data_IF_702540599592
#
_entry.id   IF_702540599592
#
_cell.length_a   1.000
_cell.length_b   1.000
_cell.length_c   1.000
_cell.angle_alpha   90.00
_cell.angle_beta   90.00
_cell.angle_gamma   90.00
#
_symmetry.space_group_name_H-M   'P 1'
#
loop_
_entity.id
_entity.type
_entity.pdbx_description
1 polymer ?
#
# COMPACT_ATOMS: atom_id res chain seq x y z
N UNK A 1 20.45 -0.18 26.07
CA UNK A 1 19.24 -1.55 25.61
C UNK A 1 17.60 -1.14 25.79
N UNK A 2 17.36 -0.56 26.90
CA UNK A 2 15.68 -1.21 27.20
C UNK A 2 15.12 0.57 26.52
N UNK A 3 15.76 1.38 26.24
CA UNK A 3 14.98 2.31 26.14
C UNK A 3 14.85 2.69 24.03
N UNK A 4 15.94 1.85 23.77
CA UNK A 4 15.70 1.17 22.09
C UNK A 4 14.11 0.42 22.11
N UNK A 5 14.04 -0.17 22.71
CA UNK A 5 12.78 -1.36 22.41
C UNK A 5 12.01 -0.57 23.07
N UNK A 6 11.73 0.50 23.78
CA UNK A 6 10.63 0.58 24.04
C UNK A 6 10.03 1.83 22.94
N UNK A 7 10.80 2.75 21.91
CA UNK A 7 10.83 3.27 21.06
C UNK A 7 10.07 2.26 19.98
N UNK A 8 10.73 1.25 19.72
CA UNK A 8 10.00 0.42 18.60
C UNK A 8 8.87 0.01 19.02
N UNK A 9 8.45 -0.25 20.35
CA UNK A 9 7.18 -1.06 20.53
C UNK A 9 6.19 0.62 20.40
N UNK A 10 6.32 1.93 20.98
CA UNK A 10 5.76 2.83 20.77
C UNK A 10 5.35 2.93 19.01
N UNK A 11 6.60 2.55 18.13
CA UNK A 11 6.16 2.95 16.98
C UNK A 11 5.59 2.22 16.27
N UNK A 12 5.74 0.80 16.78
CA UNK A 12 4.98 -0.44 16.60
C UNK A 12 3.03 -0.24 16.48
N UNK A 13 2.69 0.34 17.68
CA UNK A 13 1.97 0.71 18.40
C UNK A 13 1.16 1.91 17.97
N UNK A 14 1.61 2.75 16.92
CA UNK A 14 1.89 3.94 15.86
C UNK A 14 1.09 3.07 14.74
N UNK A 15 1.95 2.34 14.28
CA UNK A 15 1.29 1.64 12.72
C UNK A 15 0.21 0.73 12.87
N UNK A 16 -0.01 0.14 14.02
CA UNK A 16 -1.43 -0.72 14.72
C UNK A 16 -2.63 0.70 14.38
N UNK A 17 -2.12 1.85 15.11
CA UNK A 17 -3.48 2.63 14.90
C UNK A 17 -3.43 3.73 13.67
N UNK A 18 -2.70 3.83 12.68
CA UNK A 18 -2.66 3.65 11.41
C UNK A 18 -3.53 2.95 10.38
N UNK A 19 -3.75 1.84 10.84
CA UNK A 19 -3.88 0.12 10.36
C UNK A 19 -5.14 0.64 10.12
N UNK A 20 -5.46 0.70 11.80
CA UNK A 20 -6.79 1.16 11.75
C UNK A 20 -7.70 1.77 11.36
N UNK A 21 -6.90 3.40 11.81
CA UNK A 21 -7.96 4.46 10.96
C UNK A 21 -7.89 4.67 9.51
N UNK A 22 -7.22 3.62 8.80
CA UNK A 22 -7.42 3.76 6.89
C UNK A 22 -8.37 2.02 6.82
N UNK A 23 -8.20 1.47 7.52
CA UNK A 23 -9.36 0.24 7.42
C UNK A 23 -10.68 0.94 7.38
N UNK A 24 -10.78 1.70 8.49
CA UNK A 24 -12.41 2.42 9.19
C UNK A 24 -12.56 3.72 7.59
N UNK A 25 -11.49 4.35 7.63
CA UNK A 25 -11.86 5.45 6.41
C UNK A 25 -12.17 5.24 5.10
N UNK A 26 -11.28 4.27 5.00
CA UNK A 26 -10.97 3.63 3.21
C UNK A 26 -11.19 1.94 2.76
N UNK A 27 -11.83 1.63 3.73
CA UNK A 27 -12.07 0.00 3.64
C UNK A 27 -11.15 -0.91 3.32
N UNK A 28 -9.93 -0.48 3.06
CA UNK A 28 -8.70 -1.61 2.81
C UNK A 28 -7.38 -1.48 3.89
N UNK A 29 -7.02 -2.28 4.14
CA UNK A 29 -5.57 -2.30 4.58
C UNK A 29 -4.13 -1.51 4.43
N UNK A 30 -3.85 -1.33 5.26
CA UNK A 30 -2.56 -0.35 5.19
C UNK A 30 -1.86 -0.95 3.91
N UNK A 31 -1.19 -2.48 4.34
CA UNK A 31 -0.71 -2.97 2.93
C UNK A 31 -1.60 -3.40 1.95
N UNK A 32 -2.99 -3.34 1.74
CA UNK A 32 -3.85 -3.02 0.48
C UNK A 32 -3.59 -1.53 -0.14
N UNK A 33 -3.04 -0.76 0.42
CA UNK A 33 -3.10 0.95 0.30
C UNK A 33 -1.52 1.07 -0.54
N UNK A 34 -0.88 0.24 0.52
CA UNK A 34 0.57 0.38 0.05
C UNK A 34 0.88 -0.13 -1.72
N UNK A 35 0.35 -1.43 -1.70
CA UNK A 35 0.07 -1.74 -2.94
C UNK A 35 -0.59 -1.50 -4.18
N UNK A 36 -1.72 -0.60 -3.81
CA UNK A 36 -2.58 -0.19 -4.63
C UNK A 36 -1.81 1.10 -4.99
N UNK A 37 -1.09 2.02 -4.40
CA UNK A 37 -0.05 3.30 -4.11
C UNK A 37 1.26 2.88 -5.30
N UNK A 38 1.44 1.38 -4.90
CA UNK A 38 3.28 1.53 -5.69
C UNK A 38 2.35 0.88 -7.31
N UNK A 39 1.13 0.30 -7.37
CA UNK A 39 0.62 0.08 -9.11
C UNK A 39 0.27 1.54 -9.50
N UNK A 40 -0.06 2.09 -9.10
CA UNK A 40 -0.85 3.67 -9.56
C UNK A 40 0.84 4.02 -9.48
N UNK A 41 1.60 4.18 -8.97
CA UNK A 41 3.01 4.96 -9.31
C UNK A 41 3.97 3.84 -10.37
N UNK A 42 3.05 3.17 -10.92
CA UNK A 42 3.83 2.21 -12.21
C UNK A 42 4.75 1.01 -12.12
N UNK A 43 4.48 0.61 -10.88
CA UNK A 43 5.48 -0.86 -10.24
C UNK A 43 3.59 -1.83 -10.60
N UNK A 44 3.88 -2.20 -11.66
CA UNK A 44 2.46 -3.26 -12.48
C UNK A 44 2.72 -4.47 -12.42
N UNK A 45 4.17 -4.88 -12.24
CA UNK A 45 4.57 -6.20 -12.30
C UNK A 45 4.46 -6.84 -11.25
N UNK A 46 3.68 -7.80 -10.81
CA UNK A 46 3.64 -8.76 -9.19
C UNK A 46 5.51 -9.10 -9.18
N UNK A 47 6.38 -9.06 -10.06
CA UNK A 47 7.79 -9.62 -9.62
C UNK A 47 8.25 -8.17 -8.85
N UNK A 48 8.19 -6.98 -9.65
CA UNK A 48 8.70 -5.98 -8.84
C UNK A 48 8.00 -5.49 -7.80
N UNK A 49 6.96 -5.61 -7.49
CA UNK A 49 6.07 -4.99 -6.83
C UNK A 49 6.21 -5.77 -5.03
N UNK A 50 6.87 -7.14 -5.19
CA UNK A 50 7.17 -8.15 -4.24
C UNK A 50 8.22 -7.44 -3.55
N UNK A 51 9.09 -6.99 -4.11
CA UNK A 51 10.60 -6.22 -3.95
C UNK A 51 10.12 -4.80 -3.24
N UNK A 52 9.26 -4.35 -3.70
CA UNK A 52 9.16 -2.77 -3.83
C UNK A 52 8.30 -2.48 -2.47
N UNK A 53 7.44 -3.44 -2.18
CA UNK A 53 6.65 -3.07 -0.94
C UNK A 53 7.12 -4.34 0.40
N UNK A 54 8.18 -5.02 0.09
CA UNK A 54 9.11 -5.40 1.25
C UNK A 54 8.40 -6.75 1.80
N UNK A 55 7.29 -7.80 0.28
CA UNK A 55 7.02 -8.45 0.46
C UNK A 55 6.90 -9.92 0.18
N UNK A 56 6.85 -11.09 0.56
CA UNK A 56 7.08 -12.51 -0.01
C UNK A 56 6.23 -12.30 -1.43
N UNK A 57 5.91 -13.24 -2.45
CA UNK A 57 5.66 -13.27 -3.45
C UNK A 57 3.88 -14.22 -3.03
N UNK A 58 3.73 -14.94 -2.15
CA UNK A 58 3.04 -15.79 -1.47
C UNK A 58 1.84 -14.82 -0.83
N UNK A 59 2.64 -13.79 0.20
CA UNK A 59 2.10 -12.20 0.43
C UNK A 59 1.44 -11.19 -0.34
N UNK A 60 1.98 -11.38 -1.58
CA UNK A 60 1.61 -10.04 -2.25
C UNK A 60 0.55 -10.62 -2.94
N UNK A 61 0.90 -12.34 -3.50
CA UNK A 61 -0.45 -13.00 -4.13
C UNK A 61 -1.70 -12.86 -3.22
N UNK A 62 -1.70 -13.10 -2.14
CA UNK A 62 -2.83 -13.08 -1.52
C UNK A 62 -3.43 -11.30 -1.59
N UNK A 63 -2.36 -10.38 -0.87
CA UNK A 63 -3.10 -8.91 -1.25
C UNK A 63 -3.35 -8.47 -2.79
N UNK A 64 -2.73 -8.86 -3.84
CA UNK A 64 -3.59 -8.75 -4.68
C UNK A 64 -5.21 -9.19 -4.96
N UNK A 65 -4.95 -10.45 -4.91
CA UNK A 65 -6.10 -11.21 -4.86
C UNK A 65 -7.35 -10.63 -4.08
N UNK A 66 -7.46 -10.07 -3.02
CA UNK A 66 -7.99 -9.21 -1.66
C UNK A 66 -8.06 -8.28 -2.39
N UNK A 67 -7.61 -6.98 -3.33
CA UNK A 67 -7.90 -5.81 -3.82
C UNK A 67 -8.76 -6.23 -5.30
N UNK A 68 -8.54 -7.25 -6.38
CA UNK A 68 -9.40 -7.60 -7.08
C UNK A 68 -10.69 -8.40 -7.01
N UNK A 69 -10.69 -8.72 -5.77
CA UNK A 69 -12.23 -8.86 -4.93
C UNK A 69 -12.16 -8.15 -4.50
N UNK A 70 -12.50 -6.81 -4.01
CA UNK A 70 -13.20 -5.52 -3.74
C UNK A 70 -13.04 -4.85 -4.83
N UNK A 71 -12.48 -5.39 -6.45
CA UNK A 71 -13.00 -4.57 -7.91
C UNK A 71 -11.96 -3.77 -7.74
N UNK A 72 -10.77 -3.19 -6.97
CA UNK A 72 -9.76 -2.04 -6.84
C UNK A 72 -8.59 -2.49 -8.08
N UNK A 73 -8.53 -3.86 -8.26
CA UNK A 73 -7.36 -3.95 -9.11
C UNK A 73 -7.90 -4.38 -10.37
N UNK A 74 -7.25 -4.59 -11.36
CA UNK A 74 -7.64 -5.60 -12.73
C UNK A 74 -6.45 -6.20 -13.58
N UNK A 75 -6.43 -7.20 -14.13
CA UNK A 75 -5.26 -7.47 -14.69
C UNK A 75 -5.26 -7.47 -16.28
N UNK A 76 -4.47 -6.66 -17.07
CA UNK A 76 -4.23 -6.45 -18.12
C UNK A 76 -3.09 -6.76 -18.63
N UNK A 77 -3.75 -7.73 -19.99
CA UNK A 77 -2.50 -7.96 -20.73
C UNK A 77 -1.70 -7.04 -21.39
N UNK A 78 -0.50 -7.17 -21.24
CA UNK A 78 0.85 -6.29 -21.38
C UNK A 78 0.52 -6.22 -23.49
N UNK A 79 0.10 -4.90 -23.75
CA UNK A 79 0.23 -4.63 -25.15
C UNK A 79 0.97 -4.82 -25.86
N UNK A 80 2.78 -4.89 -25.42
CA UNK A 80 3.55 -5.23 -26.20
C UNK A 80 4.32 -6.53 -26.09
N UNK A 81 4.37 -7.08 -24.96
CA UNK A 81 4.77 -8.64 -24.34
C UNK A 81 3.53 -9.09 -23.92
N UNK A 82 2.69 -9.77 -24.72
CA UNK A 82 1.47 -10.68 -24.52
C UNK A 82 1.74 -11.89 -23.27
N UNK A 83 2.99 -11.96 -23.02
CA UNK A 83 3.19 -12.96 -22.12
C UNK A 83 2.97 -12.18 -20.58
N UNK A 84 3.39 -11.20 -20.61
CA UNK A 84 3.38 -10.74 -19.34
C UNK A 84 2.00 -9.84 -19.03
N UNK A 85 0.79 -10.22 -17.70
CA UNK A 85 0.31 -9.62 -16.74
C UNK A 85 0.74 -8.41 -16.27
N UNK A 86 0.15 -7.18 -16.29
CA UNK A 86 0.45 -6.42 -15.68
C UNK A 86 -1.08 -5.79 -14.33
N UNK A 87 -0.58 -5.69 -13.70
CA UNK A 87 -1.51 -5.13 -12.32
C UNK A 87 -1.78 -3.42 -12.87
N UNK A 88 -3.44 -3.30 -12.74
CA UNK A 88 -4.17 -2.04 -13.13
C UNK A 88 -4.91 -1.83 -11.95
N UNK A 89 -4.92 -0.35 -11.29
CA UNK A 89 -6.15 0.36 -10.75
C UNK A 89 -7.42 0.28 -11.68
N UNK A 90 -8.41 0.06 -11.03
CA UNK A 90 -9.43 0.19 -11.84
C UNK A 90 -10.21 1.15 -11.25
N UNK A 91 -11.08 2.21 -11.95
CA UNK A 91 -11.89 3.61 -11.26
C UNK A 91 -12.21 3.41 -10.31
N UNK A 92 -12.62 2.48 -9.93
CA UNK A 92 -12.89 2.53 -8.03
C UNK A 92 -11.85 2.40 -7.32
N UNK A 93 -10.60 1.55 -7.97
CA UNK A 93 -9.17 1.85 -7.04
C UNK A 93 -8.87 3.11 -7.38
N UNK A 94 -8.93 4.13 -8.56
CA UNK A 94 -8.41 4.91 -8.54
C UNK A 94 -9.02 6.32 -7.75
N UNK A 95 -10.49 6.09 -7.39
CA UNK A 95 -11.22 6.79 -6.53
C UNK A 95 -10.75 6.48 -5.07
N UNK A 96 -10.51 5.13 -4.51
CA UNK A 96 -9.54 4.96 -3.25
C UNK A 96 -8.45 5.98 -3.27
N UNK A 97 -7.87 5.97 -4.44
CA UNK A 97 -6.77 6.84 -4.09
C UNK A 97 -6.58 7.94 -4.11
N UNK A 98 -7.51 8.77 -4.62
CA UNK A 98 -7.92 9.97 -5.25
C UNK A 98 -8.55 10.74 -4.03
N UNK A 99 -9.39 9.81 -3.08
CA UNK A 99 -9.96 10.34 -1.60
C UNK A 99 -8.73 9.88 -0.78
N UNK A 100 -7.81 9.18 -0.56
CA UNK A 100 -6.58 9.31 0.02
C UNK A 100 -5.81 10.65 -0.07
N UNK A 101 -5.65 10.83 -1.29
CA UNK A 101 -4.79 12.23 -1.61
C UNK A 101 -5.69 13.45 -1.23
N UNK A 102 -6.72 13.64 -0.95
CA UNK A 102 -7.59 14.41 -0.78
C UNK A 102 -7.93 14.80 1.09
N UNK A 103 -8.14 13.73 1.16
CA UNK A 103 -8.88 13.35 2.92
C UNK A 103 -7.71 13.59 3.89
N UNK A 104 -5.94 12.61 2.99
CA UNK A 104 -5.27 12.32 3.79
C UNK A 104 -5.22 11.22 4.49
N UNK A 105 -4.07 10.91 4.75
CA UNK A 105 -4.14 9.96 6.23
C UNK A 105 -3.48 10.38 7.40
N UNK A 106 -4.52 10.36 8.72
CA UNK A 106 -4.13 11.16 9.65
C UNK A 106 -2.76 10.29 10.48
N UNK A 107 -1.29 10.76 10.22
CA UNK A 107 -0.23 10.44 10.67
C UNK A 107 0.31 10.15 12.02
N UNK A 108 0.24 9.21 12.96
CA UNK A 108 0.62 9.54 14.59
C UNK A 108 1.93 10.47 14.82
N UNK A 109 2.03 11.46 15.85
CA UNK A 109 3.17 11.96 16.02
C UNK A 109 4.13 10.99 16.30
N UNK A 110 4.28 9.73 16.45
CA UNK A 110 5.47 8.93 16.22
C UNK A 110 5.88 8.45 15.05
N UNK A 111 5.23 8.64 14.13
CA UNK A 111 5.24 8.20 12.60
C UNK A 111 6.00 9.36 11.93
N UNK A 112 5.48 10.91 12.11
CA UNK A 112 5.90 12.19 11.51
C UNK A 112 7.27 12.37 11.05
N UNK A 113 8.31 12.34 12.30
CA UNK A 113 9.41 12.25 11.79
C UNK A 113 10.08 11.02 10.85
N UNK A 114 9.36 10.23 11.11
CA UNK A 114 9.86 8.91 9.86
C UNK A 114 9.46 9.39 8.28
N UNK A 115 8.32 9.42 8.69
CA UNK A 115 7.38 10.18 6.91
C UNK A 115 8.09 10.78 6.15
N UNK A 116 7.64 11.80 6.50
CA UNK A 116 8.23 13.15 6.07
C UNK A 116 9.61 13.97 5.69
N UNK A 117 10.28 12.55 6.19
CA UNK A 117 11.67 12.33 5.66
C UNK A 117 11.41 11.75 4.10
N UNK A 118 10.70 11.27 3.59
CA UNK A 118 10.22 10.48 2.72
C UNK A 118 9.59 10.81 1.20
N UNK A 119 9.14 12.09 1.71
CA UNK A 119 8.67 13.14 0.17
C UNK A 119 9.89 13.13 -0.35
N UNK A 120 10.40 12.26 -1.17
CA UNK A 120 11.17 12.05 -2.42
C UNK A 120 10.85 12.64 -3.83
N UNK A 121 11.13 13.33 -3.97
CA UNK A 121 11.19 13.77 -5.73
C UNK A 121 10.42 13.17 -6.95
#
# INVERSE_FOLDING_TARGET
>A
MHQQLCALKDILRSITQLEEAIQATYHISLTEAMVLCAIDGGCRYAHDLAEDVGLSPSRLSRIIAGLERKGLLEREQNREDRRHWQNRPTEAGKAILTHMKTEGIDIPPALESIILVHEKE
#
